data_IF_058390566640
#
_entry.id   IF_058390566640
#
_cell.length_a   1.000
_cell.length_b   1.000
_cell.length_c   1.000
_cell.angle_alpha   90.00
_cell.angle_beta   90.00
_cell.angle_gamma   90.00
#
_symmetry.space_group_name_H-M   'P 1'
#
loop_
_entity.id
_entity.type
_entity.pdbx_description
1 polymer ?
#
# COMPACT_ATOMS: atom_id res chain seq x y z
N UNK A 1 33.37 12.40 -1.29
CA UNK A 1 32.54 11.74 -2.44
C UNK A 1 31.60 12.45 -2.93
N UNK A 2 30.89 13.22 -3.90
CA UNK A 2 30.29 14.06 -4.05
C UNK A 2 28.80 13.49 -4.99
N UNK A 3 29.17 11.61 -5.67
CA UNK A 3 28.53 10.28 -6.58
C UNK A 3 28.71 9.58 -5.53
N UNK A 4 27.78 8.52 -5.38
CA UNK A 4 27.32 6.65 -5.04
C UNK A 4 28.17 6.57 -6.48
N UNK A 5 29.55 5.30 -5.98
CA UNK A 5 30.15 4.75 -7.19
C UNK A 5 29.78 3.79 -7.65
N UNK A 6 28.47 3.21 -7.35
CA UNK A 6 27.66 2.06 -7.44
C UNK A 6 26.51 2.17 -8.48
N UNK A 7 25.82 3.56 -8.58
CA UNK A 7 24.58 4.04 -9.13
C UNK A 7 24.86 5.58 -9.74
N UNK A 8 25.86 6.01 -9.59
CA UNK A 8 26.08 7.68 -10.02
C UNK A 8 25.35 8.39 -9.43
N UNK A 9 24.51 8.14 -8.59
CA UNK A 9 23.63 9.62 -7.94
C UNK A 9 24.60 10.48 -6.58
N UNK A 10 24.28 11.51 -7.47
CA UNK A 10 25.01 13.23 -6.82
C UNK A 10 24.58 13.08 -5.53
N UNK A 11 24.99 14.16 -5.32
CA UNK A 11 24.09 15.43 -4.27
C UNK A 11 23.46 16.18 -4.63
N UNK A 12 23.43 16.18 -5.66
CA UNK A 12 22.40 17.24 -6.80
C UNK A 12 21.21 16.60 -6.96
N UNK A 13 21.21 15.03 -7.09
CA UNK A 13 20.20 14.18 -7.92
C UNK A 13 19.44 14.06 -6.71
N UNK A 14 20.03 13.70 -5.49
CA UNK A 14 19.37 13.70 -4.20
C UNK A 14 18.68 15.00 -3.79
N UNK A 15 19.50 16.52 -3.64
CA UNK A 15 18.37 17.40 -3.35
C UNK A 15 17.57 17.69 -4.36
N UNK A 16 17.49 17.54 -5.62
CA UNK A 16 16.60 17.97 -6.69
C UNK A 16 15.49 16.89 -6.77
N UNK A 17 15.38 15.54 -6.14
CA UNK A 17 14.15 14.73 -6.68
C UNK A 17 14.04 13.88 -5.09
N UNK A 18 15.02 14.15 -4.26
CA UNK A 18 14.99 13.12 -2.91
C UNK A 18 15.11 11.63 -2.96
N UNK A 19 15.03 11.36 -4.17
CA UNK A 19 15.71 9.44 -4.46
C UNK A 19 17.10 9.35 -4.89
N UNK A 20 17.28 8.17 -4.11
CA UNK A 20 18.27 7.03 -4.11
C UNK A 20 18.50 6.12 -5.36
N UNK A 21 19.41 6.04 -5.77
CA UNK A 21 19.26 4.99 -6.58
C UNK A 21 19.80 3.44 -6.09
N UNK A 22 20.44 3.00 -5.55
CA UNK A 22 21.00 1.63 -4.31
C UNK A 22 20.89 1.84 -2.95
N UNK A 23 20.76 1.10 -2.06
CA UNK A 23 21.68 1.22 -1.17
C UNK A 23 22.69 1.89 -0.47
N UNK A 24 23.57 1.17 -1.51
CA UNK A 24 25.18 2.29 -1.34
C UNK A 24 24.94 3.68 -1.44
N UNK A 25 23.95 4.34 -1.77
CA UNK A 25 24.12 5.90 -1.73
C UNK A 25 23.37 6.47 -0.21
N UNK A 26 23.26 5.25 0.67
CA UNK A 26 23.52 6.10 2.33
C UNK A 26 24.01 6.54 2.75
N UNK A 27 25.32 5.73 2.38
CA UNK A 27 26.95 5.56 2.82
C UNK A 27 27.01 7.79 2.78
N UNK A 28 26.28 8.63 1.33
CA UNK A 28 26.55 9.95 1.34
C UNK A 28 25.22 10.89 2.15
N UNK A 29 23.96 10.18 2.53
CA UNK A 29 22.92 10.65 2.46
C UNK A 29 22.24 10.24 3.77
N UNK A 30 22.79 9.44 3.91
CA UNK A 30 22.03 8.44 5.32
C UNK A 30 21.59 10.02 6.37
N UNK A 31 21.86 10.86 6.85
CA UNK A 31 21.40 11.46 7.85
C UNK A 31 20.09 12.21 7.41
N UNK A 32 20.03 12.69 6.20
CA UNK A 32 18.73 13.07 5.02
C UNK A 32 18.09 11.92 4.89
N UNK A 33 17.50 11.27 4.46
CA UNK A 33 17.16 10.25 4.08
C UNK A 33 16.79 9.21 5.10
N UNK A 34 16.92 9.20 6.58
CA UNK A 34 16.28 9.04 7.54
C UNK A 34 15.10 9.44 7.94
N UNK A 35 15.75 10.85 7.97
CA UNK A 35 14.24 12.23 8.32
C UNK A 35 12.95 11.79 8.01
N UNK A 36 13.01 11.38 6.37
CA UNK A 36 11.98 11.20 6.00
C UNK A 36 11.34 9.72 5.50
N UNK A 37 11.75 9.10 6.35
CA UNK A 37 11.28 7.32 6.67
C UNK A 37 9.80 7.33 7.81
N UNK A 38 8.77 7.18 7.24
CA UNK A 38 7.59 7.20 8.05
C UNK A 38 8.01 6.65 9.63
N UNK A 39 7.58 7.40 10.62
CA UNK A 39 7.74 6.86 11.76
C UNK A 39 6.87 5.46 11.97
N UNK A 40 7.74 4.55 12.83
CA UNK A 40 7.13 3.33 13.10
C UNK A 40 6.46 3.48 14.75
N UNK A 41 4.78 3.32 14.27
CA UNK A 41 4.29 3.72 15.44
C UNK A 41 4.24 3.06 17.02
N UNK A 42 4.55 3.13 18.22
CA UNK A 42 4.62 2.33 19.38
C UNK A 42 3.37 1.09 19.38
N UNK A 43 2.45 2.34 19.67
CA UNK A 43 1.04 1.38 19.63
C UNK A 43 0.34 1.63 18.80
N UNK A 44 -1.03 0.77 18.40
CA UNK A 44 -2.02 0.45 17.65
C UNK A 44 -3.15 1.91 17.71
N UNK A 45 -3.26 2.62 16.80
CA UNK A 45 -4.21 3.59 16.79
C UNK A 45 -5.64 3.61 17.13
N UNK A 46 -5.98 4.42 17.80
CA UNK A 46 -7.33 4.03 18.23
C UNK A 46 -8.10 5.70 18.44
N UNK A 47 -9.50 5.89 17.94
CA UNK A 47 -10.34 6.98 17.68
C UNK A 47 -9.92 7.49 18.90
N UNK A 48 -9.70 9.05 19.33
CA UNK A 48 -9.40 9.77 20.62
C UNK A 48 -11.21 9.63 21.31
N UNK A 49 -11.48 9.41 22.64
CA UNK A 49 -12.41 9.47 23.41
C UNK A 49 -13.47 10.18 23.71
N UNK A 50 -13.23 11.42 22.95
CA UNK A 50 -13.97 12.71 22.57
C UNK A 50 -14.61 12.90 21.35
N UNK A 51 -13.99 11.59 20.11
CA UNK A 51 -15.01 11.53 19.26
C UNK A 51 -16.29 11.07 18.67
N UNK A 52 -17.07 11.55 17.80
CA UNK A 52 -18.44 11.10 17.58
C UNK A 52 -18.45 9.17 17.88
N UNK A 53 -19.18 8.88 18.27
CA UNK A 53 -19.39 7.06 18.64
C UNK A 53 -18.10 6.08 18.92
N UNK A 54 -17.59 7.10 19.84
CA UNK A 54 -16.43 6.11 20.26
C UNK A 54 -17.22 5.18 21.16
N UNK A 55 -17.86 5.27 21.72
CA UNK A 55 -18.40 3.93 22.67
C UNK A 55 -19.20 2.33 21.40
N UNK A 56 -19.84 2.93 20.75
CA UNK A 56 -19.93 2.17 19.78
C UNK A 56 -19.16 1.92 18.73
N UNK A 57 -17.89 2.60 18.37
CA UNK A 57 -16.37 1.79 17.83
C UNK A 57 -15.93 1.28 18.93
N UNK A 58 -15.64 0.85 20.39
CA UNK A 58 -15.08 0.64 21.33
C UNK A 58 -15.75 -0.92 21.48
N UNK A 59 -17.43 -0.99 20.92
CA UNK A 59 -18.11 -2.10 21.28
C UNK A 59 -17.60 -3.11 19.38
N UNK A 60 -17.37 -2.40 18.88
CA UNK A 60 -17.39 -3.01 17.27
C UNK A 60 -15.72 -3.86 17.48
N UNK A 61 -15.17 -3.18 17.96
CA UNK A 61 -13.30 -3.53 17.56
C UNK A 61 -13.19 -4.27 18.57
N UNK A 62 -13.75 -4.71 19.53
CA UNK A 62 -13.41 -5.64 20.78
C UNK A 62 -13.68 -6.75 20.04
N UNK A 63 -14.50 -6.97 18.79
CA UNK A 63 -14.38 -7.82 18.08
C UNK A 63 -13.31 -8.62 17.15
N UNK A 64 -13.06 -9.95 17.01
CA UNK A 64 -11.56 -10.75 16.15
C UNK A 64 -12.11 -9.76 14.72
N UNK A 65 -10.59 -9.36 14.79
CA UNK A 65 -10.39 -8.87 13.17
C UNK A 65 -11.29 -9.08 12.17
N UNK A 66 -11.09 -10.61 11.72
CA UNK A 66 -11.90 -11.39 10.91
C UNK A 66 -13.37 -11.22 10.77
N UNK A 67 -14.12 -11.34 12.10
CA UNK A 67 -15.34 -10.72 12.19
C UNK A 67 -16.14 -9.39 12.03
N UNK A 68 -14.89 -8.47 12.68
CA UNK A 68 -15.30 -7.23 12.21
C UNK A 68 -15.01 -6.66 10.68
N UNK A 69 -14.06 -7.38 10.29
CA UNK A 69 -14.37 -7.14 8.98
C UNK A 69 -15.60 -7.51 7.72
N UNK A 70 -16.16 -8.85 7.99
CA UNK A 70 -17.23 -9.25 8.15
C UNK A 70 -18.03 -8.39 8.10
N UNK A 71 -18.17 -7.56 9.35
CA UNK A 71 -19.32 -6.73 9.53
C UNK A 71 -19.45 -5.89 9.02
N UNK A 72 -18.29 -4.86 8.41
CA UNK A 72 -18.28 -3.64 7.72
C UNK A 72 -18.65 -4.15 6.65
N UNK A 73 -17.97 -5.20 5.70
CA UNK A 73 -18.65 -5.90 4.54
C UNK A 73 -19.80 -5.58 4.21
N UNK A 74 -20.54 -6.19 4.98
CA UNK A 74 -22.02 -6.41 5.07
C UNK A 74 -22.82 -5.16 5.18
N UNK A 75 -22.09 -4.08 5.51
CA UNK A 75 -22.69 -2.65 5.26
C UNK A 75 -22.72 -2.00 3.85
N UNK A 76 -22.22 -2.79 2.80
CA UNK A 76 -21.90 -2.52 1.77
C UNK A 76 -21.36 -1.23 1.47
N UNK A 77 -21.13 -0.21 2.31
CA UNK A 77 -20.04 0.66 1.87
C UNK A 77 -19.19 1.30 0.68
N UNK A 78 -19.57 1.82 -0.14
CA UNK A 78 -18.46 2.37 -1.13
C UNK A 78 -17.24 2.73 -1.03
N UNK A 79 -16.53 1.85 0.00
CA UNK A 79 -14.86 1.75 0.01
C UNK A 79 -14.44 1.09 -0.85
N UNK A 80 -13.14 1.25 -1.09
CA UNK A 80 -12.30 0.22 -1.92
C UNK A 80 -10.54 0.16 -1.30
N UNK A 81 -10.11 -0.81 -0.76
CA UNK A 81 -9.20 -0.94 0.23
C UNK A 81 -8.13 -0.96 -1.00
N UNK A 82 -7.01 -1.20 -0.23
CA UNK A 82 -5.10 -1.34 -1.12
C UNK A 82 -4.20 -1.70 -0.21
N UNK A 83 -3.60 -2.46 -0.53
CA UNK A 83 -2.52 -2.93 0.26
C UNK A 83 -1.50 -2.77 -0.87
N UNK A 84 -0.04 -1.98 -0.44
CA UNK A 84 0.85 -2.17 -1.52
C UNK A 84 2.40 -2.54 -0.47
N UNK A 85 3.10 -3.50 -0.82
CA UNK A 85 4.58 -2.75 -0.61
C UNK A 85 5.28 -3.15 -1.50
N UNK A 86 6.83 -2.43 -1.70
CA UNK A 86 7.60 -2.31 -2.25
C UNK A 86 9.47 -2.63 -1.90
N UNK A 87 9.83 -3.16 -2.77
CA UNK A 87 11.37 -4.18 -2.58
C UNK A 87 12.21 -3.78 -3.41
N UNK A 88 13.53 -3.97 -3.45
CA UNK A 88 14.45 -3.91 -3.97
C UNK A 88 15.60 -4.75 -3.92
N UNK A 89 15.82 -5.92 -4.92
CA UNK A 89 16.78 -7.12 -4.70
C UNK A 89 18.01 -6.28 -4.49
N UNK A 90 18.83 -7.24 -3.15
CA UNK A 90 20.38 -6.93 -2.73
C UNK A 90 21.52 -6.71 -3.47
N UNK A 91 21.56 -5.08 -3.29
CA UNK A 91 22.75 -4.91 -4.18
C UNK A 91 22.30 -4.66 -5.45
N UNK A 92 21.48 -4.11 -6.05
CA UNK A 92 20.86 -4.06 -7.15
C UNK A 92 20.93 -2.72 -7.53
N UNK A 93 20.75 -1.89 -8.47
CA UNK A 93 20.23 -0.32 -8.57
C UNK A 93 19.03 -0.12 -8.80
N UNK A 94 18.44 0.68 -8.56
CA UNK A 94 16.78 0.87 -8.56
C UNK A 94 16.94 1.76 -10.20
N UNK A 95 15.60 0.90 -10.64
CA UNK A 95 14.91 1.91 -11.73
C UNK A 95 15.39 3.15 -12.05
N UNK A 96 15.25 3.80 -11.17
CA UNK A 96 15.24 5.93 -11.26
C UNK A 96 16.90 5.94 -11.94
N UNK A 97 17.72 4.96 -11.76
CA UNK A 97 19.20 4.89 -12.72
C UNK A 97 19.42 4.34 -13.93
N UNK A 98 18.61 3.12 -14.01
CA UNK A 98 18.67 2.30 -15.04
C UNK A 98 18.23 3.15 -16.29
N UNK A 99 18.95 3.07 -17.59
CA UNK A 99 18.61 3.13 -18.63
C UNK A 99 17.69 2.15 -19.54
N UNK A 100 17.45 0.83 -19.49
CA UNK A 100 17.02 -0.46 -19.62
C UNK A 100 15.90 -0.73 -19.09
N UNK A 101 14.98 -1.13 -19.43
CA UNK A 101 13.66 -2.14 -19.22
C UNK A 101 14.60 -3.41 -18.49
N UNK A 102 13.68 -3.67 -16.83
CA UNK A 102 14.07 -4.61 -15.97
C UNK A 102 13.45 -6.35 -16.20
N UNK A 103 13.65 -6.80 -16.84
CA UNK A 103 13.24 -8.13 -17.11
C UNK A 103 12.67 -8.51 -15.93
N UNK A 104 11.64 -8.83 -15.14
CA UNK A 104 10.82 -9.22 -13.95
C UNK A 104 11.21 -10.84 -13.97
N UNK A 105 10.88 -11.75 -14.86
CA UNK A 105 11.81 -13.14 -14.41
C UNK A 105 13.27 -13.23 -13.78
N UNK A 106 14.07 -12.30 -14.52
CA UNK A 106 15.34 -12.67 -13.69
C UNK A 106 15.05 -11.40 -12.52
N UNK A 107 14.12 -10.84 -12.33
CA UNK A 107 14.13 -9.97 -10.72
C UNK A 107 13.71 -11.07 -10.03
N UNK A 108 12.46 -11.82 -10.06
CA UNK A 108 11.58 -12.68 -9.65
C UNK A 108 12.57 -14.03 -9.30
N UNK A 109 13.45 -14.49 -10.31
CA UNK A 109 14.43 -15.72 -10.02
C UNK A 109 15.28 -15.33 -8.70
N UNK A 110 15.86 -14.46 -8.87
CA UNK A 110 16.67 -13.76 -7.74
C UNK A 110 16.34 -12.88 -6.45
N UNK A 111 14.88 -12.78 -6.62
CA UNK A 111 14.22 -12.48 -5.25
C UNK A 111 12.93 -13.29 -4.68
N UNK A 112 12.57 -13.76 -5.40
CA UNK A 112 11.10 -14.18 -5.32
C UNK A 112 10.80 -15.45 -6.08
N UNK A 113 11.74 -16.27 -6.22
CA UNK A 113 11.69 -17.33 -6.72
C UNK A 113 10.29 -18.77 -7.11
N UNK A 114 9.74 -18.69 -5.33
CA UNK A 114 8.45 -19.19 -4.90
C UNK A 114 7.54 -18.74 -5.92
N UNK A 115 7.49 -17.59 -5.48
CA UNK A 115 6.81 -16.49 -6.57
C UNK A 115 6.66 -17.34 -8.57
N UNK A 116 7.88 -17.37 -8.52
CA UNK A 116 8.04 -17.36 -10.39
C UNK A 116 7.57 -18.55 -10.64
N UNK A 117 7.85 -20.17 -9.84
CA UNK A 117 7.42 -21.18 -10.04
C UNK A 117 5.75 -21.42 -9.29
N UNK A 118 5.21 -20.82 -9.00
CA UNK A 118 3.79 -20.41 -8.61
C UNK A 118 3.08 -20.30 -9.95
N UNK A 119 3.38 -18.78 -10.69
CA UNK A 119 2.49 -18.51 -11.96
C UNK A 119 3.26 -19.70 -12.76
N UNK A 120 4.41 -19.64 -13.22
CA UNK A 120 4.91 -21.29 -14.03
C UNK A 120 3.97 -22.23 -13.81
N UNK A 121 3.70 -22.71 -12.88
CA UNK A 121 2.88 -23.56 -12.58
C UNK A 121 1.70 -23.36 -12.79
N UNK A 122 1.07 -22.24 -12.85
CA UNK A 122 -0.63 -21.92 -12.74
C UNK A 122 -0.62 -21.77 -14.30
N UNK A 123 0.13 -21.68 -14.76
CA UNK A 123 0.24 -21.31 -16.41
C UNK A 123 0.54 -22.43 -17.54
N UNK A 124 0.78 -23.83 -16.95
CA UNK A 124 0.87 -24.85 -17.27
C UNK A 124 -0.28 -25.71 -17.30
N UNK A 125 -1.31 -25.14 -16.40
CA UNK A 125 -2.73 -25.93 -16.01
C UNK A 125 -3.77 -25.47 -16.89
N UNK A 126 -3.74 -23.94 -16.68
CA UNK A 126 -4.61 -23.10 -17.75
C UNK A 126 -4.28 -23.11 -19.12
N UNK A 127 -3.34 -24.08 -19.87
CA UNK A 127 -3.11 -24.51 -21.14
C UNK A 127 -3.96 -25.28 -21.76
N UNK A 128 -4.89 -26.37 -20.57
CA UNK A 128 -6.04 -27.45 -21.30
C UNK A 128 -7.21 -27.03 -21.25
N UNK A 129 -8.04 -25.72 -20.35
CA UNK A 129 -9.19 -25.21 -20.17
C UNK A 129 -8.85 -23.59 -20.80
N UNK A 130 -9.94 -22.99 -21.61
CA UNK A 130 -10.54 -22.30 -22.19
C UNK A 130 -10.24 -20.28 -21.10
N UNK A 131 -9.08 -19.46 -21.80
CA UNK A 131 -9.29 -17.98 -21.66
C UNK A 131 -9.37 -16.94 -20.56
N UNK A 132 -8.38 -17.17 -19.72
CA UNK A 132 -7.87 -16.33 -19.22
C UNK A 132 -6.36 -16.25 -18.43
N UNK A 133 -6.50 -15.91 -20.03
CA UNK A 133 -4.58 -15.99 -19.88
C UNK A 133 -4.09 -14.52 -18.64
N UNK A 134 -3.32 -15.31 -17.74
CA UNK A 134 -2.54 -14.53 -17.03
C UNK A 134 -1.14 -13.96 -17.35
N UNK A 135 -0.98 -13.49 -18.63
CA UNK A 135 0.00 -13.09 -19.28
C UNK A 135 1.25 -11.86 -18.77
N UNK A 136 1.93 -12.28 -19.01
CA UNK A 136 2.94 -10.87 -19.19
C UNK A 136 1.98 -9.71 -19.66
N UNK A 137 1.76 -8.13 -19.32
CA UNK A 137 1.21 -7.54 -19.12
C UNK A 137 2.43 -6.17 -19.41
N UNK A 138 3.05 -6.03 -20.57
CA UNK A 138 3.91 -4.59 -20.80
C UNK A 138 2.50 -3.83 -21.04
N UNK A 139 2.85 -2.66 -20.05
CA UNK A 139 1.88 -1.37 -19.95
C UNK A 139 2.65 -0.23 -20.12
N UNK A 140 2.88 0.65 -20.93
CA UNK A 140 3.32 1.96 -21.57
C UNK A 140 2.66 2.76 -20.24
N UNK A 141 3.30 3.15 -19.28
CA UNK A 141 2.17 4.00 -18.47
C UNK A 141 2.98 5.66 -18.70
N UNK A 142 1.86 6.64 -19.88
CA UNK A 142 2.52 8.03 -20.30
C UNK A 142 2.86 8.64 -18.67
N UNK A 143 3.76 9.07 -18.08
CA UNK A 143 4.46 10.69 -17.60
C UNK A 143 5.30 11.38 -18.78
N UNK A 144 4.60 12.57 -18.43
CA UNK A 144 5.51 13.56 -18.69
C UNK A 144 6.81 13.43 -19.49
N UNK A 145 6.84 13.49 -20.78
CA UNK A 145 8.64 14.49 -21.24
C UNK A 145 9.69 14.24 -20.21
N UNK A 146 10.10 12.59 -20.32
CA UNK A 146 11.62 12.34 -20.75
C UNK A 146 11.62 10.62 -21.08
N UNK A 147 11.15 10.26 -20.38
CA UNK A 147 11.88 8.99 -20.26
C UNK A 147 10.63 7.57 -19.96
N UNK A 148 10.24 6.70 -21.40
CA UNK A 148 9.32 6.03 -21.41
C UNK A 148 9.59 4.67 -21.01
N UNK A 149 9.44 4.21 -19.91
CA UNK A 149 10.07 3.22 -19.30
C UNK A 149 8.97 1.92 -19.32
N UNK A 150 9.05 1.08 -20.16
CA UNK A 150 8.39 0.11 -20.13
C UNK A 150 8.47 -0.30 -18.15
N UNK A 151 6.91 -0.45 -18.08
CA UNK A 151 6.51 -1.21 -17.23
C UNK A 151 6.18 -2.57 -17.30
N UNK A 152 6.23 -3.60 -16.73
CA UNK A 152 5.89 -4.96 -16.99
C UNK A 152 5.10 -5.48 -15.64
N UNK A 153 4.18 -6.24 -15.79
CA UNK A 153 3.25 -6.80 -14.42
C UNK A 153 3.01 -8.13 -14.65
N UNK A 154 2.49 -8.86 -13.56
CA UNK A 154 2.22 -9.84 -13.67
C UNK A 154 0.95 -10.09 -12.57
N UNK A 155 -0.13 -10.85 -12.24
CA UNK A 155 -0.37 -11.16 -11.21
C UNK A 155 -0.47 -12.35 -10.31
N UNK A 156 -0.57 -12.11 -9.09
CA UNK A 156 -0.01 -13.22 -8.13
C UNK A 156 -0.58 -13.23 -6.59
N UNK A 157 -1.53 -14.51 -6.09
CA UNK A 157 -2.30 -13.89 -4.86
C UNK A 157 -3.33 -13.14 -4.85
N UNK A 158 -4.10 -12.91 -5.81
CA UNK A 158 -4.95 -11.79 -6.51
C UNK A 158 -4.67 -10.39 -6.51
N UNK A 159 -3.44 -10.28 -6.41
CA UNK A 159 -2.56 -8.88 -6.40
C UNK A 159 -1.64 -8.73 -7.83
N UNK A 160 -1.49 -7.47 -7.74
CA UNK A 160 -0.37 -7.34 -9.03
C UNK A 160 1.16 -7.06 -8.81
N UNK A 161 1.86 -7.25 -9.52
CA UNK A 161 3.38 -7.85 -9.11
C UNK A 161 3.66 -6.24 -10.54
N UNK A 162 4.51 -5.48 -9.63
CA UNK A 162 4.74 -4.15 -11.14
C UNK A 162 6.19 -4.22 -10.69
N UNK A 163 6.93 -3.89 -12.24
CA UNK A 163 8.38 -4.15 -12.08
C UNK A 163 9.09 -2.92 -12.43
N UNK A 164 10.00 -2.31 -12.43
CA UNK A 164 10.64 -1.02 -13.39
C UNK A 164 10.20 0.64 -13.23
N UNK A 165 9.16 0.64 -11.98
CA UNK A 165 8.72 1.87 -11.78
C UNK A 165 9.31 2.85 -11.35
N UNK A 166 9.59 2.88 -9.64
CA UNK A 166 10.42 3.50 -8.70
C UNK A 166 11.58 2.53 -8.07
N UNK A 167 10.55 1.43 -7.82
CA UNK A 167 11.44 0.12 -6.89
C UNK A 167 11.43 -0.69 -7.87
N UNK A 168 12.42 -1.62 -7.48
CA UNK A 168 12.08 -3.16 -8.45
C UNK A 168 11.09 -4.09 -8.49
N UNK A 169 10.51 -4.13 -6.69
CA UNK A 169 9.54 -4.96 -7.08
C UNK A 169 8.19 -4.25 -6.39
N UNK A 170 7.49 -4.09 -6.82
CA UNK A 170 6.14 -3.45 -5.97
C UNK A 170 5.11 -4.54 -6.41
N UNK A 171 4.07 -4.76 -4.99
CA UNK A 171 3.34 -5.86 -5.03
C UNK A 171 2.04 -4.82 -4.58
N UNK A 172 1.06 -5.21 -5.24
CA UNK A 172 -0.59 -4.31 -5.02
C UNK A 172 -1.56 -5.03 -4.73
N UNK A 173 -2.50 -5.08 -3.80
CA UNK A 173 -3.61 -6.15 -3.91
C UNK A 173 -4.63 -4.59 -3.52
N UNK A 174 -5.88 -4.85 -4.47
CA UNK A 174 -7.15 -3.93 -4.26
C UNK A 174 -8.30 -4.78 -4.04
N UNK A 175 -8.73 -4.27 -3.22
CA UNK A 175 -10.22 -5.43 -3.27
C UNK A 175 -11.26 -4.40 -2.45
N UNK A 176 -12.56 -4.64 -2.62
CA UNK A 176 -13.90 -3.57 -1.94
C UNK A 176 -13.97 -4.87 -0.74
N UNK A 177 -14.01 -5.51 -0.29
CA UNK A 177 -14.06 -6.33 0.98
C UNK A 177 -13.08 -6.00 1.57
N UNK A 178 -13.35 -5.79 2.57
CA UNK A 178 -12.40 -5.59 4.30
C UNK A 178 -11.61 -7.02 4.82
N UNK A 179 -12.53 -8.12 4.59
CA UNK A 179 -12.60 -9.48 5.17
C UNK A 179 -11.81 -9.93 4.39
N UNK A 180 -11.65 -9.53 2.46
CA UNK A 180 -10.95 -10.45 1.66
C UNK A 180 -9.01 -9.70 1.84
N UNK A 181 -9.23 -8.22 2.43
CA UNK A 181 -7.81 -7.89 2.55
C UNK A 181 -7.61 -8.22 3.78
N UNK A 182 -7.94 -8.56 4.73
CA UNK A 182 -7.52 -9.29 6.27
C UNK A 182 -7.09 -10.26 5.50
N UNK A 183 -7.47 -12.12 4.94
CA UNK A 183 -7.45 -12.87 4.66
C UNK A 183 -5.79 -12.96 4.11
N UNK A 184 -5.91 -11.78 2.93
CA UNK A 184 -4.60 -11.73 2.25
C UNK A 184 -3.49 -11.46 3.22
N UNK A 185 -3.86 -9.97 4.03
CA UNK A 185 -2.74 -10.12 5.32
C UNK A 185 -2.35 -10.51 6.02
N UNK A 186 -2.86 -11.72 6.29
CA UNK A 186 -3.01 -12.97 7.32
C UNK A 186 -2.33 -13.94 6.63
N UNK A 187 -2.20 -13.98 4.94
CA UNK A 187 -1.74 -15.14 4.08
C UNK A 187 -0.22 -15.19 4.30
N UNK A 188 0.36 -16.45 3.97
CA UNK A 188 2.24 -16.84 4.09
C UNK A 188 2.69 -15.65 3.04
N UNK A 189 2.08 -15.59 2.13
CA UNK A 189 2.60 -15.03 1.02
C UNK A 189 3.13 -13.85 1.38
N UNK A 190 2.53 -12.72 2.37
CA UNK A 190 3.54 -11.52 2.29
C UNK A 190 4.71 -11.73 2.99
N UNK A 191 4.85 -12.92 3.75
CA UNK A 191 6.05 -13.11 4.45
C UNK A 191 7.03 -13.75 3.27
N UNK A 192 7.11 -13.88 2.15
CA UNK A 192 8.06 -13.61 0.85
C UNK A 192 8.85 -12.42 0.49
N UNK A 193 8.41 -11.36 0.77
CA UNK A 193 8.58 -10.16 0.89
C UNK A 193 9.36 -9.34 2.45
N UNK A 194 9.36 -9.89 3.38
CA UNK A 194 10.21 -9.71 4.52
C UNK A 194 11.49 -10.60 4.91
N UNK A 195 12.44 -10.92 3.58
CA UNK A 195 13.52 -11.47 3.80
C UNK A 195 14.87 -9.88 3.26
N UNK A 196 15.66 -10.33 4.69
CA UNK A 196 16.35 -9.13 4.86
C UNK A 196 17.72 -9.18 4.07
N UNK A 197 17.49 -10.84 3.64
CA UNK A 197 18.87 -11.46 3.20
C UNK A 197 18.84 -10.92 1.59
N UNK A 198 17.90 -11.30 1.57
CA UNK A 198 17.46 -11.08 -0.45
C UNK A 198 17.17 -9.67 -0.89
N UNK A 199 16.61 -9.09 0.10
CA UNK A 199 16.26 -7.68 -0.27
C UNK A 199 17.26 -6.37 0.30
N UNK A 200 17.58 -5.52 -0.05
CA UNK A 200 18.28 -4.02 0.48
C UNK A 200 17.99 -4.07 1.49
N UNK A 201 18.39 -3.87 2.08
CA UNK A 201 17.73 -4.04 4.29
C UNK A 201 19.33 -3.56 5.09
N UNK A 202 18.88 -2.31 5.83
CA UNK A 202 19.86 -1.67 6.80
C UNK A 202 19.20 -2.01 8.20
N UNK A 203 19.93 -2.31 9.26
CA UNK A 203 19.46 -2.16 10.35
C UNK A 203 19.69 -0.84 10.92
N UNK A 204 18.41 -0.54 11.63
CA UNK A 204 17.68 1.08 12.40
C UNK A 204 17.55 1.66 11.01
N UNK A 205 17.12 1.00 9.77
CA UNK A 205 16.98 1.81 8.45
C UNK A 205 15.60 0.87 8.21
N UNK A 206 15.53 -0.61 8.34
CA UNK A 206 14.63 -1.35 7.47
C UNK A 206 15.10 -1.43 5.80
N UNK A 207 14.35 -2.21 5.62
CA UNK A 207 13.84 -2.07 4.23
C UNK A 207 14.49 -0.56 3.38
N UNK A 208 14.90 -1.16 2.22
CA UNK A 208 15.49 0.46 1.64
C UNK A 208 14.88 0.28 0.21
N UNK A 209 14.21 1.75 -0.16
CA UNK A 209 13.48 2.09 -0.87
C UNK A 209 14.22 3.41 -1.65
N UNK A 210 14.05 3.74 -3.09
CA UNK A 210 14.12 5.11 -3.93
C UNK A 210 13.68 6.24 -3.29
N UNK A 211 12.88 6.23 -2.69
CA UNK A 211 11.77 7.32 -2.15
C UNK A 211 12.08 6.59 -0.57
N UNK A 212 12.87 7.91 0.65
CA UNK A 212 12.76 6.95 1.85
C UNK A 212 11.22 7.43 2.57
N UNK A 213 10.13 8.11 1.88
CA UNK A 213 8.95 7.67 2.36
C UNK A 213 8.48 6.23 2.20
N UNK A 214 9.34 5.63 1.56
CA UNK A 214 8.64 3.58 1.18
C UNK A 214 9.55 3.00 1.93
N UNK A 215 10.24 3.53 2.47
CA UNK A 215 11.48 2.79 3.65
C UNK A 215 11.23 2.44 4.83
N UNK A 216 11.77 1.70 5.45
CA UNK A 216 10.72 0.35 6.93
C UNK A 216 10.39 -0.85 6.54
N UNK A 217 9.63 -1.04 6.81
CA UNK A 217 8.45 -2.09 6.42
C UNK A 217 8.24 -1.94 5.08
N UNK A 218 8.37 -0.66 4.38
CA UNK A 218 8.04 -0.47 2.95
C UNK A 218 6.52 -0.84 2.32
N UNK A 219 5.58 -1.21 3.17
CA UNK A 219 4.36 -1.24 3.06
C UNK A 219 3.43 -0.23 2.78
N UNK A 220 2.18 -0.15 2.49
CA UNK A 220 1.33 0.91 2.36
C UNK A 220 0.29 0.40 2.78
N UNK A 221 -1.15 0.44 3.65
CA UNK A 221 -2.65 0.43 3.54
C UNK A 221 -2.99 1.57 3.26
N UNK A 222 -4.00 1.79 2.23
CA UNK A 222 -4.97 2.72 2.17
C UNK A 222 -6.62 2.47 2.01
N UNK A 223 -7.33 3.49 2.22
CA UNK A 223 -8.90 2.64 1.55
C UNK A 223 -9.52 4.02 1.26
N UNK A 224 -9.79 4.13 0.43
CA UNK A 224 -10.33 5.03 -0.61
C UNK A 224 -11.86 4.94 -0.42
N UNK A 225 -12.37 6.15 -0.44
CA UNK A 225 -14.09 6.52 0.18
C UNK A 225 -14.61 7.62 -1.36
N UNK A 226 -15.90 7.38 -1.64
CA UNK A 226 -16.30 8.43 -2.78
C UNK A 226 -15.82 10.02 -1.87
N UNK A 227 -15.73 10.88 -2.67
CA UNK A 227 -15.58 12.46 -2.72
C UNK A 227 -16.55 13.13 -1.88
N UNK A 228 -17.83 12.86 -2.32
CA UNK A 228 -19.02 13.10 -1.89
C UNK A 228 -20.06 12.94 -0.05
N UNK A 229 -18.94 12.08 0.20
CA UNK A 229 -19.26 11.69 1.69
C UNK A 229 -18.10 12.79 2.30
N UNK A 230 -17.56 13.74 2.09
CA UNK A 230 -16.62 14.41 2.83
C UNK A 230 -17.80 15.42 2.25
N UNK A 231 -18.73 15.50 1.75
CA UNK A 231 -18.94 17.16 1.25
C UNK A 231 -20.50 17.27 2.27
N UNK A 232 -21.08 15.76 1.99
CA UNK A 232 -22.01 16.06 2.73
C UNK A 232 -22.68 15.81 4.33
N UNK A 233 -21.50 16.23 4.60
CA UNK A 233 -21.16 15.96 6.19
C UNK A 233 -21.27 14.53 7.03
N UNK A 234 -21.16 13.37 6.14
CA UNK A 234 -21.32 12.11 6.77
C UNK A 234 -19.76 11.97 7.48
N UNK A 235 -18.69 12.94 7.36
CA UNK A 235 -17.54 12.74 7.49
C UNK A 235 -17.28 13.52 9.01
N UNK A 236 -18.41 14.60 9.59
CA UNK A 236 -18.44 15.19 10.51
C UNK A 236 -17.54 14.88 11.44
N UNK A 237 -17.11 15.85 11.97
CA UNK A 237 -15.94 15.23 13.29
C UNK A 237 -15.15 14.26 13.21
N UNK A 238 -15.02 13.77 12.14
CA UNK A 238 -14.00 13.09 11.96
C UNK A 238 -12.65 13.86 11.88
N UNK A 239 -11.41 13.25 12.30
CA UNK A 239 -9.87 13.33 12.54
C UNK A 239 -9.11 12.74 11.98
N UNK A 240 -8.55 13.10 11.12
CA UNK A 240 -7.36 12.18 10.54
C UNK A 240 -6.11 12.22 11.68
N UNK A 241 -5.60 10.83 11.75
CA UNK A 241 -4.92 10.72 12.79
C UNK A 241 -3.21 11.25 12.18
N UNK A 242 -2.41 12.01 13.39
CA UNK A 242 -1.13 12.79 12.99
C UNK A 242 -0.31 12.43 11.95
N UNK A 243 -0.27 10.89 11.88
CA UNK A 243 0.43 10.07 11.03
C UNK A 243 0.03 9.49 9.91
N UNK A 244 -1.15 9.77 9.63
CA UNK A 244 -1.92 9.58 8.70
C UNK A 244 -1.94 10.41 7.34
N UNK A 245 -1.28 9.98 6.19
CA UNK A 245 -1.66 11.08 4.63
C UNK A 245 -3.83 10.54 4.33
N UNK A 246 -3.67 11.84 2.99
CA UNK A 246 -4.76 11.99 2.48
C UNK A 246 -4.64 12.49 0.99
N UNK A 247 -4.93 11.83 -0.02
CA UNK A 247 -5.05 12.41 -1.07
C UNK A 247 -6.58 12.49 -1.89
N UNK A 248 -6.33 13.43 -2.82
CA UNK A 248 -7.66 13.22 -3.85
C UNK A 248 -7.33 12.65 -5.20
N UNK A 249 -8.06 11.62 -5.74
CA UNK A 249 -7.85 11.20 -6.86
C UNK A 249 -8.98 11.80 -7.71
N UNK A 250 -8.96 12.93 -8.27
CA UNK A 250 -10.36 13.60 -9.12
C UNK A 250 -11.02 13.48 -9.94
N UNK A 251 -9.83 12.57 -11.19
CA UNK A 251 -10.40 11.67 -12.22
C UNK A 251 -11.71 10.63 -11.60
N UNK A 252 -11.35 10.30 -10.63
CA UNK A 252 -12.47 8.94 -10.22
C UNK A 252 -12.96 9.59 -8.55
N UNK A 253 -13.09 10.75 -8.32
CA UNK A 253 -13.94 11.66 -7.38
C UNK A 253 -13.85 10.51 -5.91
N UNK A 254 -12.34 10.21 -5.63
CA UNK A 254 -12.20 9.99 -4.58
C UNK A 254 -11.20 10.28 -3.40
N UNK A 255 -11.59 9.90 -2.31
CA UNK A 255 -10.69 10.78 -1.06
C UNK A 255 -9.97 9.31 -0.79
N UNK A 256 -8.49 9.21 -0.48
CA UNK A 256 -7.62 8.43 0.22
C UNK A 256 -6.97 8.23 1.60
N UNK A 257 -7.23 8.25 2.06
CA UNK A 257 -6.56 7.52 3.35
C UNK A 257 -5.37 6.92 3.30
N UNK A 258 -4.38 7.14 3.88
CA UNK A 258 -3.36 6.08 3.74
C UNK A 258 -2.42 6.20 4.96
N UNK A 259 -1.66 5.04 5.55
CA UNK A 259 -0.57 5.06 6.23
C UNK A 259 0.37 4.17 5.71
N UNK A 260 1.37 4.33 6.04
CA UNK A 260 3.33 3.77 5.77
C UNK A 260 3.43 2.85 6.95
N UNK A 261 4.65 1.69 6.31
CA UNK A 261 5.13 1.58 7.27
C UNK A 261 4.49 0.85 8.89
N UNK A 262 3.47 -0.38 8.10
CA UNK A 262 3.25 -1.00 9.37
C UNK A 262 4.06 -2.20 10.12
N UNK A 263 4.33 -2.63 8.68
CA UNK A 263 4.98 -3.81 9.29
C UNK A 263 3.99 -5.86 9.41
N UNK A 264 4.48 -6.41 9.75
CA UNK A 264 3.52 -7.84 9.76
C UNK A 264 2.76 -7.70 10.98
N UNK A 265 3.22 -6.68 12.00
CA UNK A 265 2.47 -6.93 13.09
C UNK A 265 1.24 -6.10 14.06
N UNK A 266 1.01 -4.70 12.92
CA UNK A 266 0.93 -3.42 13.43
C UNK A 266 -0.68 -3.06 12.71
N UNK A 267 -1.01 -4.36 11.42
CA UNK A 267 -2.03 -3.51 10.97
C UNK A 267 -3.30 -3.08 11.49
N UNK A 268 -3.48 -3.97 12.41
CA UNK A 268 -4.49 -3.53 13.58
C UNK A 268 -5.18 -1.96 13.51
N UNK A 269 -4.34 -1.29 13.50
CA UNK A 269 -4.26 0.33 13.20
C UNK A 269 -5.27 0.66 12.10
N UNK A 270 -5.21 0.18 10.96
CA UNK A 270 -6.00 0.04 9.61
C UNK A 270 -7.41 -0.35 10.01
N UNK A 271 -7.68 -1.44 10.60
CA UNK A 271 -8.31 -1.69 10.67
C UNK A 271 -9.27 -1.26 11.70
N UNK A 272 -8.79 -0.55 13.08
CA UNK A 272 -9.38 0.61 13.72
C UNK A 272 -10.35 1.75 12.85
N UNK A 273 -9.09 2.38 12.20
CA UNK A 273 -9.21 3.54 11.26
C UNK A 273 -10.37 3.77 10.69
N UNK A 274 -10.32 1.88 9.88
CA UNK A 274 -11.76 2.21 8.91
C UNK A 274 -13.02 1.93 9.28
N UNK A 275 -13.11 0.65 10.37
CA UNK A 275 -14.05 0.55 11.08
C UNK A 275 -14.47 1.97 12.16
N UNK A 276 -13.62 2.71 12.36
CA UNK A 276 -14.08 4.00 12.78
C UNK A 276 -14.97 4.74 11.92
N UNK A 277 -14.37 5.01 10.55
CA UNK A 277 -14.70 5.53 9.51
C UNK A 277 -16.27 4.80 8.55
N UNK A 278 -16.27 3.94 8.76
CA UNK A 278 -17.31 2.61 8.77
C UNK A 278 -18.61 3.12 9.36
N UNK A 279 -18.43 3.93 10.67
CA UNK A 279 -19.22 3.67 11.67
C UNK A 279 -19.77 5.39 11.19
N UNK A 280 -19.20 5.92 10.72
CA UNK A 280 -19.31 7.55 10.69
C UNK A 280 -20.39 7.99 9.43
N UNK A 281 -20.03 7.21 8.48
CA UNK A 281 -20.73 6.89 7.05
C UNK A 281 -22.02 5.58 7.69
N UNK A 282 -22.48 4.80 8.31
CA UNK A 282 -23.28 3.87 8.57
C UNK A 282 -24.33 5.00 9.59
N UNK A 283 -23.47 5.35 10.57
CA UNK A 283 -24.30 5.87 11.55
C UNK A 283 -25.57 6.92 10.94
N UNK A 284 -25.06 8.11 9.74
CA UNK A 284 -26.14 8.69 9.24
C UNK A 284 -26.95 8.20 7.98
N UNK A 285 -26.53 7.19 7.41
CA UNK A 285 -27.58 6.65 6.52
C UNK A 285 -28.86 5.76 7.36
N UNK A 286 -28.76 5.44 8.01
CA UNK A 286 -29.90 4.84 9.25
C UNK A 286 -30.25 6.32 10.21
N UNK A 287 -29.41 6.97 10.67
CA UNK A 287 -29.89 8.51 10.85
C UNK A 287 -31.08 9.19 9.92
N UNK A 288 -30.58 9.80 8.57
CA UNK A 288 -31.88 10.07 7.37
C UNK A 288 -33.05 9.17 7.43
N UNK A 289 -32.65 7.79 7.61
CA UNK A 289 -33.76 6.44 7.16
C UNK A 289 -35.00 7.17 8.34
N UNK A 290 -34.38 7.33 9.83
CA UNK A 290 -35.06 7.48 11.16
C UNK A 290 -36.05 9.01 10.90
N UNK A 291 -35.48 9.99 9.93
CA UNK A 291 -35.82 11.27 9.85
C UNK A 291 -37.33 11.55 9.21
N UNK A 292 -37.56 10.68 8.07
CA UNK A 292 -38.30 10.60 7.56
C UNK A 292 -39.51 9.84 7.70
N UNK A 293 -39.71 9.38 8.71
CA UNK A 293 -40.71 8.42 9.41
C UNK A 293 -41.69 8.90 10.76
N UNK A 294 -41.79 10.50 10.59
CA UNK A 294 -42.67 11.18 11.64
C UNK A 294 -43.54 12.74 11.03
N UNK A 295 -44.27 12.42 9.98
CA UNK A 295 -45.37 13.97 10.73
C UNK A 295 -46.29 13.61 9.15
N UNK A 296 -46.95 12.70 9.50
CA UNK A 296 -48.52 12.69 9.49
C UNK A 296 -49.68 11.71 10.86
N UNK A 297 -49.71 12.80 11.81
CA UNK A 297 -51.07 12.39 12.38
C UNK A 297 -51.39 13.74 12.88
#
# INVERSE_FOLDING_TARGET
>A
MSKCIYCGTSLRDWKDHGKIGCAHCLNLFQSDYIRYIPSREKEDWEPPKRVPLFKEWKKLSSEPIHRLAKRIDSWKLPFSYRFRITRNPKGSVYPIRLSKSIAPEKVLQKCLPDILEEILSENETESSNTKRSKSFSETIAPRSRSNNRIRSSLYSNGGRLLFGDEDQVRWEFVTDSLFELETVLNSNFLEKFWKPQVFDYKEGIGYISSCPTNSGEGDKLSVAIPFGLSQTGELDGFVLPENWGFYREDVIERIVFFRKNFGLVRKNSFFNFVSYLALLVRGRVEGEKSSHTCQYF
#
